data_IF_852548275273
#
_entry.id   IF_852548275273
#
_cell.length_a   1.000
_cell.length_b   1.000
_cell.length_c   1.000
_cell.angle_alpha   90.00
_cell.angle_beta   90.00
_cell.angle_gamma   90.00
#
_symmetry.space_group_name_H-M   'P 1'
#
loop_
_entity.id
_entity.type
_entity.pdbx_description
1 polymer ?
#
# COMPACT_ATOMS: atom_id res chain seq x y z
N UNK A 1 17.55 52.75 -1.21
CA UNK A 1 18.61 51.95 -2.17
C UNK A 1 18.03 50.27 -1.74
N UNK A 2 17.74 49.92 -3.10
CA UNK A 2 16.78 48.22 -3.20
C UNK A 2 17.92 47.55 -3.25
N UNK A 3 18.23 46.40 -2.22
CA UNK A 3 19.48 45.60 -2.66
C UNK A 3 19.03 44.18 -2.77
N UNK A 4 19.19 44.10 -4.42
CA UNK A 4 19.18 43.28 -5.10
C UNK A 4 19.58 42.08 -4.08
N UNK A 5 19.84 41.15 -3.54
CA UNK A 5 20.19 39.92 -3.80
C UNK A 5 19.74 38.91 -4.75
N UNK A 6 20.30 38.72 -5.55
CA UNK A 6 20.37 37.95 -6.64
C UNK A 6 20.36 36.63 -6.52
N UNK A 7 19.24 35.46 -6.83
CA UNK A 7 19.18 34.46 -6.18
C UNK A 7 20.51 33.72 -6.70
N UNK A 8 21.61 33.56 -5.74
CA UNK A 8 23.09 32.56 -6.14
C UNK A 8 22.76 31.38 -5.40
N UNK A 9 21.62 31.26 -4.41
CA UNK A 9 21.74 29.90 -3.63
C UNK A 9 20.73 28.84 -3.89
N UNK A 10 20.96 27.62 -3.84
CA UNK A 10 19.85 26.53 -4.21
C UNK A 10 18.55 26.67 -3.82
N UNK A 11 17.77 27.06 -4.84
CA UNK A 11 16.67 26.49 -4.16
C UNK A 11 16.07 25.91 -2.57
N UNK A 12 14.94 26.77 -2.12
CA UNK A 12 14.39 26.25 -1.12
C UNK A 12 13.45 25.32 -0.81
N UNK A 13 13.06 24.37 -2.45
CA UNK A 13 12.91 23.31 -2.39
C UNK A 13 13.33 22.43 -2.68
N UNK A 14 14.70 22.70 -3.56
CA UNK A 14 15.82 21.87 -3.38
C UNK A 14 16.66 21.91 -2.30
N UNK A 15 16.66 22.79 -1.38
CA UNK A 15 17.31 22.26 0.01
C UNK A 15 16.70 21.36 0.63
N UNK A 16 15.07 21.32 0.77
CA UNK A 16 13.97 20.76 1.16
C UNK A 16 14.56 19.36 0.88
N UNK A 17 14.58 19.28 -0.41
CA UNK A 17 14.19 17.61 -0.91
C UNK A 17 15.62 16.87 -0.45
N UNK A 18 16.95 17.81 -0.50
CA UNK A 18 18.15 16.95 0.42
C UNK A 18 17.87 16.61 1.45
N UNK A 19 17.19 17.70 2.12
CA UNK A 19 16.65 17.16 3.83
C UNK A 19 16.31 16.24 4.12
N UNK A 20 14.90 15.71 3.09
CA UNK A 20 14.86 15.03 3.20
C UNK A 20 15.16 13.10 2.45
N UNK A 21 15.63 13.61 1.24
CA UNK A 21 16.43 12.48 1.11
C UNK A 21 17.73 11.77 1.63
N UNK A 22 18.38 12.79 2.04
CA UNK A 22 19.86 12.37 2.70
C UNK A 22 19.35 12.93 4.11
N UNK A 23 20.01 13.94 4.98
CA UNK A 23 19.54 14.30 5.65
C UNK A 23 18.23 13.34 7.15
N UNK A 24 17.13 13.43 6.64
CA UNK A 24 15.99 12.40 7.96
C UNK A 24 16.52 11.05 7.17
N UNK A 25 17.05 10.69 6.05
CA UNK A 25 17.15 9.31 5.88
C UNK A 25 18.62 8.55 6.95
N UNK A 26 19.38 9.42 6.70
CA UNK A 26 20.82 9.19 7.38
C UNK A 26 19.97 8.97 9.14
N UNK A 27 19.34 10.03 9.65
CA UNK A 27 19.01 10.15 11.03
C UNK A 27 17.84 8.52 11.05
N UNK A 28 16.81 8.51 10.24
CA UNK A 28 15.94 7.47 10.39
C UNK A 28 16.87 6.22 10.24
N UNK A 29 18.13 5.96 9.94
CA UNK A 29 18.38 4.72 9.44
C UNK A 29 18.75 4.01 10.73
N UNK A 30 18.99 2.76 11.38
CA UNK A 30 18.71 2.43 12.42
C UNK A 30 17.37 2.93 13.25
N UNK A 31 16.39 3.20 12.68
CA UNK A 31 15.24 4.00 13.77
C UNK A 31 14.48 2.67 14.34
N UNK A 32 14.25 1.68 13.63
CA UNK A 32 14.25 0.28 14.48
C UNK A 32 14.18 -0.33 15.49
N UNK A 33 15.98 0.24 15.37
CA UNK A 33 16.44 -0.35 17.07
C UNK A 33 16.25 0.77 18.25
N UNK A 34 16.36 2.17 17.91
CA UNK A 34 16.35 2.69 19.57
C UNK A 34 14.99 3.73 19.09
N UNK A 35 14.40 4.06 17.89
CA UNK A 35 13.03 5.40 17.92
C UNK A 35 11.88 4.92 18.24
N UNK A 36 11.78 3.78 18.94
CA UNK A 36 10.63 3.37 19.23
C UNK A 36 10.49 4.08 21.03
N UNK A 37 11.24 3.97 21.74
CA UNK A 37 11.14 4.72 23.55
C UNK A 37 12.18 5.92 23.10
N UNK A 38 11.33 6.86 22.86
CA UNK A 38 11.89 8.53 22.67
C UNK A 38 12.00 9.21 24.11
N UNK A 39 12.89 9.34 24.60
CA UNK A 39 13.10 10.33 25.72
C UNK A 39 13.12 12.07 25.16
N UNK A 40 12.43 12.27 26.46
CA UNK A 40 12.23 13.94 25.76
C UNK A 40 13.47 14.72 25.65
N UNK A 41 14.87 14.14 26.46
CA UNK A 41 15.82 14.47 26.11
C UNK A 41 16.32 14.54 24.66
N UNK A 42 16.43 13.19 23.80
CA UNK A 42 16.31 13.08 22.81
C UNK A 42 15.61 13.61 21.75
N UNK A 43 14.31 14.17 21.88
CA UNK A 43 13.53 14.36 21.66
C UNK A 43 13.93 16.19 20.86
N UNK A 44 14.28 16.81 22.04
CA UNK A 44 14.79 18.19 22.10
C UNK A 44 16.26 18.38 21.32
N UNK A 45 16.69 17.16 21.70
CA UNK A 45 18.22 17.22 20.58
C UNK A 45 17.61 16.98 19.01
N UNK A 46 17.07 15.68 18.65
CA UNK A 46 16.36 16.36 18.12
C UNK A 46 16.07 17.14 16.75
N UNK A 47 14.90 18.25 17.54
CA UNK A 47 14.98 19.12 17.73
C UNK A 47 15.72 20.15 17.24
N UNK A 48 16.58 20.04 18.38
CA UNK A 48 17.82 21.58 18.13
C UNK A 48 18.37 21.06 16.86
N UNK A 49 18.73 19.20 16.15
CA UNK A 49 19.62 19.68 15.13
C UNK A 49 18.23 19.64 14.17
N UNK A 50 17.02 19.42 13.87
CA UNK A 50 16.21 19.82 12.59
C UNK A 50 16.55 21.05 12.68
N UNK A 51 16.55 22.09 13.80
CA UNK A 51 16.64 23.20 14.03
C UNK A 51 17.58 23.75 12.84
N UNK A 52 18.62 23.58 12.94
CA UNK A 52 19.79 23.80 12.06
C UNK A 52 20.09 24.05 10.45
N UNK A 53 18.74 22.84 9.87
CA UNK A 53 18.92 22.70 8.97
C UNK A 53 17.50 23.19 8.46
N UNK A 54 16.38 23.80 8.78
CA UNK A 54 14.81 24.14 9.13
C UNK A 54 15.46 25.26 9.13
N UNK A 55 16.23 26.21 9.37
CA UNK A 55 17.11 28.06 8.94
C UNK A 55 18.04 27.87 7.94
N UNK A 56 18.58 26.86 7.63
CA UNK A 56 19.06 26.90 6.01
C UNK A 56 18.40 26.89 4.90
N UNK A 57 16.76 25.83 5.32
CA UNK A 57 16.24 25.56 4.27
C UNK A 57 15.46 27.22 4.23
N UNK A 58 15.00 27.58 5.22
CA UNK A 58 13.88 28.76 5.17
C UNK A 58 14.99 30.35 4.98
N UNK A 59 16.51 30.39 5.61
CA UNK A 59 16.40 31.74 5.42
C UNK A 59 16.43 32.66 6.45
N UNK A 60 15.11 31.97 7.54
CA UNK A 60 14.37 32.81 8.56
C UNK A 60 15.76 33.31 9.65
N UNK A 61 15.21 34.08 10.33
CA UNK A 61 16.10 34.75 11.56
C UNK A 61 16.42 33.82 12.55
N UNK A 62 17.77 33.49 13.52
CA UNK A 62 17.91 33.12 14.24
C UNK A 62 16.90 32.66 15.44
N UNK A 63 16.17 33.80 15.86
CA UNK A 63 15.21 34.04 17.02
C UNK A 63 13.95 33.18 16.02
N UNK A 64 13.98 32.84 15.10
CA UNK A 64 12.50 32.18 14.72
C UNK A 64 12.10 30.99 15.05
N UNK A 65 11.00 30.36 15.88
CA UNK A 65 10.86 29.39 16.73
C UNK A 65 10.71 28.11 15.69
N UNK A 66 11.05 26.88 15.86
CA UNK A 66 11.40 25.58 15.69
C UNK A 66 9.91 25.18 14.74
N UNK A 67 9.17 25.14 15.56
CA UNK A 67 7.41 25.07 15.33
C UNK A 67 6.94 25.80 13.84
N UNK A 68 7.39 26.86 13.78
CA UNK A 68 7.20 28.02 13.09
C UNK A 68 7.26 27.68 11.93
N UNK A 69 9.10 27.04 12.06
CA UNK A 69 10.10 26.59 10.90
C UNK A 69 9.14 25.66 10.06
N UNK A 70 8.80 24.79 11.04
CA UNK A 70 8.39 23.14 10.52
C UNK A 70 6.90 23.56 9.49
N UNK A 71 6.27 23.97 10.23
CA UNK A 71 4.85 23.97 9.36
C UNK A 71 4.92 25.09 7.88
N UNK A 72 5.78 26.02 7.94
CA UNK A 72 6.45 26.95 7.17
C UNK A 72 7.17 26.00 5.85
N UNK A 73 8.07 25.32 6.46
CA UNK A 73 8.26 24.38 5.74
C UNK A 73 7.62 22.96 4.91
N UNK A 74 6.47 22.68 5.48
CA UNK A 74 5.73 21.35 5.18
C UNK A 74 6.67 19.99 5.81
N UNK A 75 7.51 20.53 7.20
CA UNK A 75 8.74 19.52 7.56
C UNK A 75 8.19 19.35 9.10
N UNK A 76 7.31 17.99 8.76
CA UNK A 76 7.02 17.13 10.43
C UNK A 76 8.39 17.02 11.58
N UNK A 77 8.09 17.20 12.92
CA UNK A 77 8.78 17.18 13.51
C UNK A 77 9.66 15.78 13.28
N UNK A 78 11.24 15.96 13.80
CA UNK A 78 11.79 14.70 13.35
C UNK A 78 11.63 13.39 14.03
N UNK A 79 11.02 13.72 14.97
CA UNK A 79 11.35 12.68 16.09
C UNK A 79 9.79 11.92 16.18
N UNK A 80 8.88 12.55 15.34
CA UNK A 80 7.63 11.97 14.74
C UNK A 80 8.24 11.50 13.87
N UNK A 81 8.52 11.75 12.54
CA UNK A 81 9.21 10.56 11.66
C UNK A 81 10.27 9.73 12.07
N UNK A 82 10.79 9.59 13.21
CA UNK A 82 11.92 8.42 13.65
C UNK A 82 11.09 7.27 14.05
N UNK A 83 9.91 8.08 15.13
CA UNK A 83 8.82 7.11 15.72
C UNK A 83 8.14 6.35 14.61
N UNK A 84 7.66 7.00 13.78
CA UNK A 84 6.94 6.75 12.73
C UNK A 84 7.51 5.07 11.93
N UNK A 85 9.13 5.50 11.42
CA UNK A 85 9.89 4.15 11.18
C UNK A 85 10.39 3.17 11.82
N UNK A 86 10.29 3.56 13.31
CA UNK A 86 10.44 2.63 14.19
C UNK A 86 9.30 1.79 14.58
N UNK A 87 8.24 2.08 14.51
CA UNK A 87 6.86 1.46 14.82
C UNK A 87 6.45 0.49 13.57
N UNK A 88 6.56 1.34 12.56
CA UNK A 88 6.58 0.40 10.85
C UNK A 88 7.31 -0.80 11.02
N UNK A 89 8.34 -0.54 11.40
CA UNK A 89 8.82 -1.55 11.35
C UNK A 89 9.01 -3.06 12.35
N UNK A 90 8.46 -2.32 14.06
CA UNK A 90 7.44 -3.19 14.22
C UNK A 90 6.88 -3.79 14.32
N UNK A 91 5.74 -2.98 13.75
CA UNK A 91 4.42 -3.80 12.88
C UNK A 91 4.53 -4.66 11.70
N UNK A 92 5.43 -3.83 10.76
CA UNK A 92 5.43 -4.57 9.81
C UNK A 92 6.53 -5.71 9.57
N UNK A 93 7.63 -5.88 10.35
CA UNK A 93 8.99 -6.58 9.87
C UNK A 93 8.71 -7.56 10.95
N UNK A 94 8.72 -7.02 12.39
CA UNK A 94 9.27 -8.18 13.76
C UNK A 94 7.81 -8.69 14.09
N UNK A 95 6.48 -7.63 13.39
CA UNK A 95 4.96 -8.94 13.57
C UNK A 95 5.13 -8.96 15.48
N UNK A 96 5.24 -7.36 15.66
CA UNK A 96 4.88 -7.38 16.90
C UNK A 96 3.84 -5.85 17.10
N UNK A 97 3.21 -5.93 17.98
CA UNK A 97 2.08 -4.54 18.18
C UNK A 97 3.34 -3.90 18.93
N UNK A 98 2.45 -2.44 18.17
CA UNK A 98 3.01 -1.15 18.91
C UNK A 98 2.39 0.02 19.19
N UNK A 99 2.54 0.93 20.15
CA UNK A 99 2.08 2.27 19.95
C UNK A 99 2.66 3.03 19.03
N UNK A 100 1.80 3.88 18.76
CA UNK A 100 2.15 5.03 18.14
C UNK A 100 1.56 6.25 18.65
N UNK A 101 1.90 7.12 20.21
CA UNK A 101 0.93 7.83 20.97
C UNK A 101 0.18 6.47 21.62
N UNK A 102 -1.35 7.19 21.27
CA UNK A 102 -2.46 6.63 22.04
C UNK A 102 -2.86 5.79 20.51
N UNK A 103 -2.59 5.58 19.49
CA UNK A 103 -2.74 4.71 18.33
C UNK A 103 -2.20 3.52 18.56
N UNK A 104 -3.00 2.08 18.84
CA UNK A 104 -2.21 0.87 18.75
C UNK A 104 -2.40 0.26 17.43
N UNK A 105 -1.30 -0.21 17.01
CA UNK A 105 -1.12 -1.15 15.86
C UNK A 105 -0.99 -2.87 16.31
N UNK A 106 -1.98 -3.06 15.76
CA UNK A 106 -2.13 -5.00 15.58
C UNK A 106 -0.98 -5.16 14.46
N UNK A 107 -0.07 -6.12 14.66
CA UNK A 107 0.66 -7.00 13.25
C UNK A 107 -0.54 -7.69 12.75
N UNK A 108 -1.62 -8.56 13.49
CA UNK A 108 -2.34 -9.54 12.00
C UNK A 108 -3.33 -8.77 11.35
N UNK A 109 -3.13 -7.19 11.74
CA UNK A 109 -4.39 -5.97 10.40
C UNK A 109 -3.64 -5.89 9.32
N UNK A 110 -2.47 -6.62 9.05
CA UNK A 110 -1.72 -6.52 8.15
C UNK A 110 -1.04 -6.95 7.20
N UNK A 111 -1.06 -7.28 6.28
CA UNK A 111 -0.04 -8.90 5.59
C UNK A 111 1.44 -8.68 6.14
N UNK A 112 1.53 -9.99 5.77
CA UNK A 112 2.87 -10.14 5.97
C UNK A 112 3.63 -10.26 4.72
N UNK A 113 5.01 -9.52 4.79
CA UNK A 113 5.90 -10.34 4.13
C UNK A 113 6.18 -12.08 4.47
N UNK A 114 6.57 -12.83 3.34
CA UNK A 114 7.06 -14.45 3.58
C UNK A 114 8.68 -13.62 2.91
N UNK A 115 8.59 -13.98 4.48
CA UNK A 115 10.27 -14.19 4.60
C UNK A 115 10.71 -15.43 4.15
N UNK A 116 12.51 -15.59 3.56
CA UNK A 116 13.08 -16.62 3.09
C UNK A 116 13.41 -16.80 2.23
N UNK A 117 14.57 -17.62 1.78
CA UNK A 117 15.41 -17.71 0.89
C UNK A 117 14.74 -18.63 -0.05
N UNK A 118 14.40 -18.49 -1.47
CA UNK A 118 13.73 -19.81 -1.47
C UNK A 118 15.03 -20.33 -2.93
N UNK A 119 15.42 -21.87 -2.44
CA UNK A 119 15.93 -22.88 -3.36
C UNK A 119 15.15 -22.85 -4.61
N UNK A 120 15.08 -22.10 -5.40
CA UNK A 120 14.23 -22.68 -6.82
C UNK A 120 14.05 -23.83 -7.49
N UNK A 121 13.18 -24.27 -7.66
CA UNK A 121 12.98 -25.59 -8.11
C UNK A 121 13.22 -25.31 -9.98
N UNK A 122 14.25 -25.71 -10.45
CA UNK A 122 14.60 -25.52 -11.52
C UNK A 122 13.72 -25.40 -12.61
N UNK A 123 12.89 -26.02 -12.15
CA UNK A 123 10.95 -26.47 -12.99
C UNK A 123 10.56 -25.23 -12.74
N UNK A 124 10.21 -24.04 -12.83
CA UNK A 124 9.15 -23.03 -12.59
C UNK A 124 8.73 -22.91 -13.39
N UNK A 125 7.50 -23.72 -13.93
CA UNK A 125 6.63 -23.94 -15.50
C UNK A 125 5.36 -23.39 -15.33
N UNK A 126 5.49 -21.98 -14.38
CA UNK A 126 4.07 -21.53 -14.49
C UNK A 126 3.69 -20.71 -15.93
N UNK A 127 4.75 -20.39 -16.86
CA UNK A 127 5.10 -20.15 -18.18
C UNK A 127 3.83 -20.68 -18.71
N UNK A 128 3.78 -22.06 -18.66
CA UNK A 128 3.04 -23.26 -19.24
C UNK A 128 1.71 -22.54 -19.07
N UNK A 129 1.19 -22.69 -17.76
CA UNK A 129 0.12 -22.42 -17.40
C UNK A 129 -0.52 -21.24 -17.87
N UNK A 130 0.09 -19.91 -17.63
CA UNK A 130 -0.36 -18.41 -18.07
C UNK A 130 0.04 -17.80 -19.36
N UNK A 131 -0.79 -17.76 -20.09
CA UNK A 131 -0.84 -17.00 -21.46
C UNK A 131 -1.00 -15.38 -21.23
N UNK A 132 -0.42 -14.41 -22.14
CA UNK A 132 -0.15 -13.35 -22.25
C UNK A 132 -1.34 -13.15 -23.73
N UNK A 133 -1.06 -14.11 -25.10
CA UNK A 133 -1.77 -13.74 -26.05
C UNK A 133 -3.56 -14.04 -25.99
N UNK A 134 -4.03 -12.73 -26.67
CA UNK A 134 -5.14 -12.81 -27.10
C UNK A 134 -5.29 -14.08 -27.96
N UNK A 135 -6.05 -14.83 -27.07
CA UNK A 135 -6.12 -16.44 -27.74
C UNK A 135 -8.41 -15.75 -28.23
N UNK A 136 -8.73 -16.68 -29.33
CA UNK A 136 -10.00 -17.20 -29.23
C UNK A 136 -10.97 -17.42 -28.16
N UNK A 137 -11.76 -16.78 -27.85
CA UNK A 137 -12.52 -17.18 -26.45
C UNK A 137 -13.34 -18.50 -27.37
N UNK A 138 -13.36 -19.91 -26.94
CA UNK A 138 -13.90 -21.05 -27.48
C UNK A 138 -15.33 -20.56 -26.60
N UNK A 139 -16.37 -20.07 -27.74
CA UNK A 139 -17.98 -19.94 -27.62
C UNK A 139 -17.99 -21.37 -27.08
N UNK A 140 -19.19 -20.77 -26.08
CA UNK A 140 -19.83 -21.88 -25.03
C UNK A 140 -19.37 -23.13 -24.21
N UNK A 141 -17.68 -23.25 -24.20
CA UNK A 141 -17.13 -24.12 -23.34
C UNK A 141 -17.20 -22.98 -21.67
N UNK A 142 -17.18 -24.01 -21.66
CA UNK A 142 -17.29 -23.34 -19.75
C UNK A 142 -16.18 -22.83 -19.35
N UNK A 143 -15.98 -21.39 -19.05
CA UNK A 143 -14.30 -20.79 -18.18
C UNK A 143 -15.05 -20.22 -16.86
N UNK A 144 -14.02 -19.95 -16.09
CA UNK A 144 -14.13 -18.82 -15.18
C UNK A 144 -13.58 -17.56 -15.72
N UNK A 145 -14.18 -16.77 -15.23
CA UNK A 145 -13.56 -15.05 -15.25
C UNK A 145 -13.78 -14.34 -13.60
N UNK A 146 -12.49 -13.66 -13.75
CA UNK A 146 -12.55 -13.13 -12.26
C UNK A 146 -12.41 -11.39 -12.09
N UNK A 147 -12.71 -11.15 -11.00
CA UNK A 147 -12.29 -9.28 -11.04
C UNK A 147 -12.41 -8.89 -9.80
N UNK A 148 -11.75 -8.32 -9.40
CA UNK A 148 -11.44 -7.24 -8.65
C UNK A 148 -12.16 -5.55 -8.50
N UNK A 149 -13.07 -5.24 -7.54
CA UNK A 149 -13.16 -3.74 -7.75
C UNK A 149 -13.21 -3.11 -6.41
N UNK A 150 -12.55 -1.94 -6.56
CA UNK A 150 -12.67 -0.57 -5.41
C UNK A 150 -13.36 0.64 -5.43
N UNK A 151 -13.96 0.92 -4.58
CA UNK A 151 -14.83 1.90 -4.66
C UNK A 151 -14.43 2.14 -3.35
N UNK A 152 -15.23 4.28 -2.87
CA UNK A 152 -14.72 4.74 -2.06
C UNK A 152 -15.28 4.01 -0.51
N UNK A 153 -16.69 3.09 -0.99
CA UNK A 153 -16.99 2.80 -0.08
C UNK A 153 -16.81 0.90 0.59
N UNK A 154 -16.36 0.31 -0.45
CA UNK A 154 -15.36 -0.72 -0.32
C UNK A 154 -14.83 -1.56 -1.23
N UNK A 155 -14.35 -2.76 -0.87
CA UNK A 155 -13.65 -3.38 -1.71
C UNK A 155 -14.29 -4.47 -1.84
N UNK A 156 -14.26 -5.50 -3.42
CA UNK A 156 -15.22 -6.21 -3.80
C UNK A 156 -14.35 -7.18 -4.98
N UNK A 157 -14.73 -8.59 -4.42
CA UNK A 157 -13.37 -9.65 -5.03
C UNK A 157 -14.73 -10.60 -5.67
N UNK A 158 -14.65 -10.94 -6.78
CA UNK A 158 -15.56 -12.15 -7.34
C UNK A 158 -15.09 -12.78 -8.45
N UNK A 159 -15.45 -14.20 -8.83
CA UNK A 159 -15.19 -15.23 -9.98
C UNK A 159 -16.89 -15.57 -10.59
N UNK A 160 -17.07 -15.82 -11.69
CA UNK A 160 -18.64 -16.43 -12.00
C UNK A 160 -17.62 -17.46 -13.19
N UNK A 161 -18.39 -18.87 -13.00
CA UNK A 161 -18.16 -20.22 -13.98
C UNK A 161 -19.54 -19.71 -15.02
N UNK A 162 -18.82 -19.48 -16.31
CA UNK A 162 -19.93 -19.16 -17.39
C UNK A 162 -20.03 -20.49 -18.07
N UNK A 163 -20.67 -20.72 -18.46
CA UNK A 163 -21.13 -21.97 -19.61
C UNK A 163 -22.58 -22.04 -20.45
N UNK A 164 -22.31 -21.97 -21.74
CA UNK A 164 -23.26 -21.81 -22.93
C UNK A 164 -24.10 -20.30 -22.47
N UNK A 165 -22.73 -19.31 -22.20
CA UNK A 165 -23.81 -18.54 -22.24
C UNK A 165 -24.07 -17.53 -20.99
N UNK A 166 -24.51 -18.24 -19.92
CA UNK A 166 -25.34 -18.38 -18.92
C UNK A 166 -24.02 -18.71 -17.13
N UNK A 167 -24.29 -17.82 -16.66
CA UNK A 167 -23.64 -18.13 -15.08
C UNK A 167 -24.15 -19.16 -14.46
N UNK A 168 -23.83 -19.92 -14.31
CA UNK A 168 -23.75 -21.47 -13.68
C UNK A 168 -23.31 -21.34 -12.13
N UNK A 169 -22.78 -20.59 -11.54
CA UNK A 169 -22.37 -20.75 -10.53
C UNK A 169 -21.16 -19.08 -9.79
N UNK A 170 -21.10 -18.32 -9.06
CA UNK A 170 -20.69 -17.35 -9.40
C UNK A 170 -20.06 -17.20 -7.24
N UNK A 171 -19.01 -16.38 -7.15
CA UNK A 171 -18.80 -16.13 -5.40
C UNK A 171 -18.62 -14.53 -5.55
N UNK A 172 -18.80 -14.04 -4.39
CA UNK A 172 -18.80 -12.97 -4.21
C UNK A 172 -18.26 -12.86 -2.68
N UNK A 173 -16.77 -12.33 -2.67
CA UNK A 173 -16.21 -11.88 -1.58
C UNK A 173 -16.59 -10.40 -0.99
N UNK A 174 -17.00 -9.92 -0.12
CA UNK A 174 -16.88 -8.44 0.10
C UNK A 174 -15.52 -8.12 1.43
N UNK A 175 -14.93 -7.29 0.89
CA UNK A 175 -13.42 -6.94 1.91
C UNK A 175 -13.21 -5.46 2.32
N UNK A 176 -12.13 -5.60 3.41
CA UNK A 176 -12.95 -4.26 3.86
C UNK A 176 -11.98 -2.81 2.84
N UNK A 177 -12.63 -1.56 3.29
CA UNK A 177 -12.11 -0.57 2.39
C UNK A 177 -11.23 0.00 2.36
N UNK A 178 -10.07 -0.67 3.29
CA UNK A 178 -8.70 -0.10 3.33
C UNK A 178 -7.88 -1.27 2.37
N UNK A 179 -8.60 -2.35 1.82
CA UNK A 179 -7.75 -3.36 1.09
C UNK A 179 -7.52 -2.97 -0.50
N UNK A 180 -6.61 -3.11 -1.34
CA UNK A 180 -6.55 -2.72 -2.60
C UNK A 180 -7.15 -3.67 -3.57
N UNK A 181 -7.12 -2.83 -4.93
CA UNK A 181 -7.69 -3.67 -6.33
C UNK A 181 -7.03 -4.80 -6.48
N UNK A 182 -5.75 -4.26 -6.33
CA UNK A 182 -4.82 -5.13 -6.66
C UNK A 182 -4.54 -6.75 -5.23
N UNK A 183 -5.51 -6.54 -4.26
CA UNK A 183 -5.49 -7.86 -3.36
C UNK A 183 -7.16 -8.24 -3.65
N UNK A 184 -8.07 -7.70 -4.02
CA UNK A 184 -8.87 -8.39 -4.65
C UNK A 184 -9.22 -8.93 -5.80
N UNK A 185 -8.55 -8.71 -6.69
CA UNK A 185 -8.17 -9.45 -8.16
C UNK A 185 -7.14 -10.40 -7.72
N UNK A 186 -6.12 -10.62 -6.82
CA UNK A 186 -5.56 -11.77 -6.61
C UNK A 186 -6.31 -12.93 -5.81
N UNK A 187 -7.47 -11.95 -5.03
CA UNK A 187 -8.51 -13.09 -4.42
C UNK A 187 -9.19 -13.91 -5.03
N UNK A 188 -9.65 -13.19 -5.94
CA UNK A 188 -10.81 -13.54 -6.69
C UNK A 188 -9.81 -14.75 -7.96
N UNK A 189 -8.56 -14.41 -8.26
CA UNK A 189 -7.88 -15.62 -9.02
C UNK A 189 -8.10 -16.77 -7.95
N UNK A 190 -7.64 -16.47 -6.79
CA UNK A 190 -7.24 -17.51 -5.83
C UNK A 190 -8.49 -18.36 -5.56
N UNK A 191 -9.68 -17.53 -4.96
CA UNK A 191 -11.05 -18.27 -5.19
C UNK A 191 -11.42 -19.06 -6.25
N UNK A 192 -11.37 -18.63 -7.43
CA UNK A 192 -11.19 -19.29 -8.91
C UNK A 192 -10.53 -20.61 -9.33
N UNK A 193 -9.19 -20.61 -8.66
CA UNK A 193 -8.04 -21.79 -8.79
C UNK A 193 -8.92 -22.80 -7.49
N UNK A 194 -9.37 -22.60 -6.53
CA UNK A 194 -10.01 -23.51 -5.84
C UNK A 194 -11.43 -24.14 -6.27
N UNK A 195 -12.51 -23.30 -6.72
CA UNK A 195 -13.40 -23.80 -7.35
C UNK A 195 -13.30 -24.76 -8.66
N UNK A 196 -11.80 -24.03 -9.33
CA UNK A 196 -11.77 -25.08 -10.63
C UNK A 196 -10.57 -26.44 -10.32
N UNK A 197 -10.04 -26.19 -9.31
CA UNK A 197 -9.78 -27.54 -8.59
C UNK A 197 -10.75 -28.66 -8.63
N UNK A 198 -12.14 -28.61 -8.02
CA UNK A 198 -13.07 -29.42 -7.49
C UNK A 198 -13.44 -30.43 -9.54
N UNK A 199 -12.71 -29.50 -9.90
CA UNK A 199 -13.64 -29.84 -11.39
C UNK A 199 -12.99 -30.85 -12.27
N UNK A 200 -11.58 -30.95 -11.80
CA UNK A 200 -10.92 -31.87 -12.24
C UNK A 200 -10.41 -32.09 -14.15
N UNK A 201 -10.94 -31.39 -14.54
CA UNK A 201 -11.09 -31.12 -16.15
C UNK A 201 -9.93 -30.05 -16.52
N UNK A 202 -9.15 -29.91 -17.42
CA UNK A 202 -9.03 -28.38 -18.16
C UNK A 202 -9.79 -27.49 -18.03
N UNK A 203 -9.51 -26.28 -17.36
CA UNK A 203 -9.68 -25.25 -17.06
C UNK A 203 -9.29 -23.87 -17.71
N UNK A 204 -10.11 -22.98 -18.09
CA UNK A 204 -9.62 -21.80 -18.56
C UNK A 204 -10.20 -20.88 -17.22
N UNK A 205 -9.11 -20.00 -16.37
CA UNK A 205 -9.24 -18.90 -16.00
C UNK A 205 -8.70 -17.31 -16.33
N UNK A 206 -10.16 -16.67 -17.20
CA UNK A 206 -9.72 -15.77 -17.44
C UNK A 206 -9.60 -14.57 -16.38
N UNK A 207 -8.62 -13.17 -16.37
CA UNK A 207 -8.49 -12.13 -15.50
C UNK A 207 -7.98 -11.34 -16.43
N UNK A 208 -8.62 -9.44 -16.49
CA UNK A 208 -8.18 -8.96 -16.73
C UNK A 208 -6.73 -7.92 -16.23
N UNK A 209 -6.44 -8.64 -14.83
CA UNK A 209 -5.05 -7.97 -14.08
C UNK A 209 -4.31 -8.63 -14.38
N UNK A 210 -3.79 -7.46 -15.62
CA UNK A 210 -1.94 -8.03 -16.05
C UNK A 210 -1.41 -8.06 -14.42
N UNK A 211 -1.29 -6.76 -13.50
CA UNK A 211 -0.53 -6.57 -12.48
C UNK A 211 -0.63 -8.40 -11.48
N UNK A 212 -1.87 -8.88 -11.65
CA UNK A 212 -1.78 -9.38 -11.04
C UNK A 212 -1.36 -10.94 -11.33
N UNK A 213 -1.19 -11.29 -12.49
CA UNK A 213 -0.91 -12.19 -13.77
C UNK A 213 0.83 -11.81 -13.32
N UNK A 214 1.25 -10.94 -13.67
CA UNK A 214 2.82 -10.66 -13.31
C UNK A 214 3.24 -10.78 -11.94
N UNK A 215 2.32 -10.86 -11.06
CA UNK A 215 3.05 -11.20 -9.88
C UNK A 215 3.08 -12.51 -9.50
N UNK A 216 1.88 -13.60 -9.98
CA UNK A 216 2.26 -14.75 -9.80
C UNK A 216 3.52 -15.53 -10.91
N UNK A 217 3.63 -14.75 -11.81
CA UNK A 217 4.97 -15.14 -12.78
C UNK A 217 5.78 -15.00 -12.38
N UNK A 218 6.07 -14.18 -11.06
CA UNK A 218 7.57 -13.18 -10.46
C UNK A 218 7.73 -14.54 -9.32
N UNK A 219 8.51 -15.48 -9.43
CA UNK A 219 9.16 -16.49 -8.77
C UNK A 219 9.75 -15.98 -7.34
N UNK A 220 9.93 -14.40 -7.61
CA UNK A 220 11.05 -13.46 -6.02
C UNK A 220 9.20 -13.22 -5.45
N UNK A 221 8.30 -13.25 -5.67
CA UNK A 221 6.94 -12.39 -5.32
C UNK A 221 7.51 -12.81 -3.36
N UNK A 222 6.94 -11.84 -2.97
CA UNK A 222 6.81 -11.66 -1.57
C UNK A 222 5.63 -11.61 -0.14
N UNK A 223 4.61 -11.55 -2.07
CA UNK A 223 3.21 -11.43 -1.59
C UNK A 223 2.69 -13.29 -0.63
N UNK A 224 2.04 -13.08 0.53
CA UNK A 224 1.55 -14.50 0.59
C UNK A 224 0.82 -15.47 -0.37
N UNK A 225 -0.46 -14.60 -0.38
CA UNK A 225 -1.65 -14.90 -1.20
C UNK A 225 -0.87 -15.31 -2.68
N UNK A 226 0.02 -14.71 -3.60
CA UNK A 226 0.26 -14.80 -4.44
C UNK A 226 1.38 -16.46 -4.39
N UNK A 227 1.82 -16.39 -3.51
CA UNK A 227 3.04 -17.93 -2.82
C UNK A 227 1.52 -18.81 -2.69
N UNK A 228 0.88 -18.69 -2.16
CA UNK A 228 -0.30 -20.08 -2.68
C UNK A 228 -1.23 -20.27 -3.67
N UNK A 229 -1.48 -18.71 -4.86
CA UNK A 229 -1.62 -19.11 -6.08
C UNK A 229 -0.52 -20.30 -6.54
N UNK A 230 0.85 -19.44 -6.85
CA UNK A 230 1.63 -20.27 -7.19
C UNK A 230 1.95 -21.78 -7.19
N UNK A 231 1.70 -22.26 -6.19
CA UNK A 231 1.76 -23.78 -5.03
C UNK A 231 0.44 -24.35 -5.83
N UNK A 232 -1.14 -23.55 -5.64
CA UNK A 232 -1.93 -23.88 -6.02
C UNK A 232 -1.44 -24.69 -7.21
N UNK A 233 -1.25 -23.81 -8.71
CA UNK A 233 -1.10 -24.00 -9.76
C UNK A 233 -0.18 -24.67 -10.31
N UNK A 234 0.63 -25.19 -9.27
CA UNK A 234 1.83 -25.99 -9.43
C UNK A 234 1.27 -27.46 -9.55
N UNK A 235 0.06 -27.70 -8.13
CA UNK A 235 -0.64 -28.61 -7.68
C UNK A 235 -1.65 -29.04 -9.02
N UNK A 236 -1.88 -28.28 -9.83
CA UNK A 236 -3.13 -28.58 -10.67
C UNK A 236 -2.88 -28.16 -12.04
N UNK A 237 -1.89 -28.84 -12.52
CA UNK A 237 -1.33 -28.25 -14.07
C UNK A 237 -2.41 -28.23 -15.36
N UNK A 238 -3.86 -28.58 -15.05
CA UNK A 238 -4.81 -28.52 -15.80
C UNK A 238 -5.38 -26.90 -15.98
N UNK A 239 -5.00 -26.13 -14.79
CA UNK A 239 -5.88 -25.21 -14.49
C UNK A 239 -4.91 -24.01 -15.69
N UNK A 240 -5.56 -23.22 -16.47
CA UNK A 240 -4.53 -22.09 -17.31
C UNK A 240 -5.25 -20.76 -16.92
N UNK A 241 -4.50 -19.80 -16.35
CA UNK A 241 -4.62 -18.62 -16.31
C UNK A 241 -4.43 -18.01 -17.84
N UNK A 242 -5.43 -16.95 -18.06
CA UNK A 242 -5.25 -16.53 -19.39
C UNK A 242 -5.54 -15.07 -19.25
N UNK A 243 -4.72 -14.10 -19.36
CA UNK A 243 -4.99 -12.66 -19.71
C UNK A 243 -6.24 -12.03 -20.52
N UNK A 244 -7.27 -10.92 -20.17
CA UNK A 244 -7.97 -10.66 -21.65
C UNK A 244 -7.90 -9.38 -20.88
N UNK A 245 -8.19 -8.52 -22.33
CA UNK A 245 -8.32 -6.99 -22.35
C UNK A 245 -9.29 -6.26 -21.37
N UNK A 246 -9.37 -6.33 -20.68
CA UNK A 246 -10.49 -5.52 -19.33
C UNK A 246 -12.01 -4.95 -20.96
N UNK A 247 -13.06 -4.50 -19.80
CA UNK A 247 -13.86 -3.90 -21.10
C UNK A 247 -14.16 -3.79 -22.41
N UNK A 248 -13.99 -5.29 -23.34
CA UNK A 248 -14.04 -5.81 -25.14
C UNK A 248 -14.84 -6.02 -25.01
N UNK A 249 -16.43 -6.25 -24.15
CA UNK A 249 -17.10 -6.59 -24.51
C UNK A 249 -17.88 -8.23 -24.82
N UNK A 250 -16.80 -8.68 -23.54
CA UNK A 250 -16.88 -10.02 -23.21
C UNK A 250 -17.36 -10.48 -21.95
N UNK A 251 -18.90 -11.15 -22.15
CA UNK A 251 -19.76 -11.29 -21.37
C UNK A 251 -19.36 -11.88 -19.75
N UNK A 252 -18.48 -13.12 -19.80
CA UNK A 252 -17.96 -13.36 -18.81
C UNK A 252 -17.10 -12.51 -17.99
N UNK A 253 -16.15 -11.76 -18.79
CA UNK A 253 -15.42 -10.43 -18.15
C UNK A 253 -16.41 -9.51 -17.09
N UNK A 254 -17.07 -9.00 -17.92
CA UNK A 254 -18.52 -8.21 -17.62
C UNK A 254 -19.49 -8.60 -16.88
N UNK A 255 -19.71 -9.69 -16.84
CA UNK A 255 -20.18 -10.28 -15.53
C UNK A 255 -19.31 -10.60 -14.46
N UNK A 256 -17.99 -10.88 -14.18
CA UNK A 256 -16.91 -10.90 -13.37
C UNK A 256 -16.93 -9.58 -12.86
N UNK A 257 -16.72 -8.61 -13.71
CA UNK A 257 -16.95 -7.08 -12.90
C UNK A 257 -18.33 -6.52 -12.19
N UNK A 258 -19.36 -6.82 -13.03
CA UNK A 258 -20.35 -6.75 -12.15
C UNK A 258 -20.44 -7.11 -11.13
N UNK A 259 -20.03 -8.44 -10.51
CA UNK A 259 -20.13 -9.08 -9.36
C UNK A 259 -19.63 -8.41 -8.44
N UNK A 260 -18.13 -8.22 -8.84
CA UNK A 260 -17.04 -7.30 -8.00
C UNK A 260 -17.51 -6.36 -7.14
N UNK A 261 -18.47 -5.42 -8.26
CA UNK A 261 -19.02 -4.58 -7.62
C UNK A 261 -20.57 -4.70 -6.98
N UNK A 262 -20.74 -5.68 -6.82
CA UNK A 262 -22.33 -6.05 -5.95
C UNK A 262 -21.85 -6.37 -5.11
N UNK A 263 -20.24 -7.24 -5.18
CA UNK A 263 -19.83 -7.78 -4.00
C UNK A 263 -19.66 -6.87 -2.77
N UNK A 264 -19.59 -5.46 -2.79
CA UNK A 264 -18.74 -4.35 -2.31
C UNK A 264 -19.99 -4.34 -1.08
N UNK A 265 -21.41 -3.98 -1.63
CA UNK A 265 -22.49 -4.11 -0.66
C UNK A 265 -23.47 -5.60 0.01
N UNK A 266 -23.30 -6.20 -1.35
CA UNK A 266 -24.02 -7.51 -0.90
C UNK A 266 -22.91 -8.64 -0.74
N UNK A 267 -22.11 -8.79 -1.08
CA UNK A 267 -21.10 -10.17 -1.07
C UNK A 267 -21.06 -10.76 0.38
N UNK A 268 -20.31 -11.93 0.68
CA UNK A 268 -19.87 -12.06 1.67
C UNK A 268 -18.66 -11.37 2.65
N UNK A 269 -18.76 -11.36 3.58
CA UNK A 269 -17.86 -10.71 4.60
C UNK A 269 -16.58 -11.67 4.34
N UNK A 270 -15.21 -11.53 3.61
CA UNK A 270 -13.65 -12.04 3.49
C UNK A 270 -13.38 -10.96 4.52
N UNK A 271 -12.89 -11.71 5.47
CA UNK A 271 -11.70 -10.89 6.61
C UNK A 271 -10.04 -11.13 5.72
N UNK A 272 -9.57 -10.09 5.22
CA UNK A 272 -7.93 -9.70 4.56
C UNK A 272 -7.55 -9.00 5.50
N UNK A 273 -5.93 -8.82 5.70
CA UNK A 273 -5.03 -8.35 6.04
C UNK A 273 -5.21 -7.03 5.39
N UNK A 274 -5.11 -6.15 5.87
CA UNK A 274 -4.78 -4.08 4.78
C UNK A 274 -3.66 -4.36 4.46
N UNK A 275 -3.18 -3.62 3.05
CA UNK A 275 -1.71 -3.34 2.57
C UNK A 275 -0.63 -2.72 3.49
N UNK A 276 0.54 -3.10 3.54
CA UNK A 276 1.82 -2.56 4.08
C UNK A 276 1.20 -0.95 4.00
N UNK A 277 1.24 -0.58 2.67
CA UNK A 277 0.58 0.99 2.10
C UNK A 277 -0.57 1.10 3.04
N UNK A 278 -1.85 0.60 3.66
CA UNK A 278 -2.26 1.11 4.44
C UNK A 278 -1.61 1.71 5.70
N UNK A 279 -0.90 0.73 6.29
CA UNK A 279 -0.39 0.86 8.18
C UNK A 279 0.37 2.04 7.48
N UNK A 280 1.21 2.51 6.57
CA UNK A 280 2.31 3.62 6.44
C UNK A 280 1.26 4.71 6.15
N UNK A 281 0.15 4.84 5.42
CA UNK A 281 -1.30 5.79 5.40
C UNK A 281 -1.41 6.42 6.87
N UNK A 282 -1.92 5.16 7.50
CA UNK A 282 -2.77 5.32 9.07
C UNK A 282 -1.77 6.28 9.90
N UNK A 283 -0.30 5.51 10.06
CA UNK A 283 0.99 6.00 10.91
C UNK A 283 1.48 7.52 10.41
N UNK A 284 1.29 7.97 9.24
CA UNK A 284 1.36 9.25 8.54
C UNK A 284 0.32 10.22 9.35
N UNK A 285 -1.07 9.56 8.92
CA UNK A 285 -2.15 10.38 9.60
C UNK A 285 -2.28 10.86 10.61
N UNK A 286 -1.66 9.77 11.76
CA UNK A 286 -1.37 9.90 13.30
C UNK A 286 -0.33 10.95 13.53
N UNK A 287 0.50 10.55 12.79
CA UNK A 287 1.81 12.04 13.19
C UNK A 287 1.09 13.22 12.59
N UNK A 288 0.92 13.30 11.84
CA UNK A 288 0.13 14.82 10.92
C UNK A 288 -0.93 15.21 12.66
N UNK A 289 -1.72 14.30 12.69
CA UNK A 289 -2.77 14.58 13.92
C UNK A 289 -2.03 15.24 15.00
N UNK A 290 -0.64 14.83 15.44
CA UNK A 290 0.02 15.01 16.69
C UNK A 290 0.46 16.04 16.41
N UNK A 291 1.42 15.91 15.41
CA UNK A 291 1.57 17.64 14.97
C UNK A 291 0.55 18.47 15.09
N UNK A 292 -0.57 18.78 14.32
CA UNK A 292 -1.47 19.56 14.29
C UNK A 292 -1.99 19.98 15.95
N UNK A 293 -2.20 19.06 16.76
CA UNK A 293 -2.41 19.15 17.84
C UNK A 293 -1.44 19.99 19.01
N UNK A 294 0.07 19.36 18.46
CA UNK A 294 1.14 20.21 19.12
C UNK A 294 1.19 21.57 18.22
N UNK A 295 0.53 22.06 17.44
CA UNK A 295 0.75 23.67 16.63
C UNK A 295 -0.36 24.24 17.16
N UNK A 296 -1.57 23.67 17.46
CA UNK A 296 -2.59 24.00 17.84
C UNK A 296 -2.62 24.43 19.65
N UNK A 297 -1.96 23.51 20.22
CA UNK A 297 -1.61 24.07 21.40
C UNK A 297 -0.67 24.80 22.02
N UNK A 298 0.42 24.74 21.27
CA UNK A 298 1.61 25.61 20.93
C UNK A 298 1.41 26.89 21.39
N UNK A 299 2.19 27.68 22.67
CA UNK A 299 2.60 28.61 22.78
C UNK A 299 2.93 29.90 22.51
N UNK A 300 3.70 29.47 21.88
CA UNK A 300 4.81 29.97 20.08
C UNK A 300 3.97 30.24 19.41
N UNK A 301 4.23 31.03 18.73
CA UNK A 301 4.49 31.70 17.50
C UNK A 301 2.72 31.92 16.80
N UNK A 302 1.85 32.29 18.11
CA UNK A 302 0.27 32.75 17.53
C UNK A 302 0.13 33.47 15.92
N UNK A 303 1.47 34.85 16.07
CA UNK A 303 0.93 35.12 14.80
C UNK A 303 1.08 34.34 13.60
N UNK A 304 2.10 33.41 13.28
CA UNK A 304 2.09 32.73 12.17
C UNK A 304 1.14 31.39 12.30
N UNK A 305 0.65 31.51 13.26
CA UNK A 305 -0.24 30.17 13.30
C UNK A 305 -1.93 30.59 12.98
N UNK A 306 -2.05 32.23 13.22
CA UNK A 306 -2.81 32.90 12.15
C UNK A 306 -3.11 32.91 10.97
N UNK A 307 -1.76 32.77 10.36
CA UNK A 307 -1.32 32.78 8.86
C UNK A 307 -1.11 31.42 7.83
N UNK A 308 -1.30 30.62 9.37
CA UNK A 308 -1.12 28.96 8.91
C UNK A 308 -1.65 28.25 9.98
N UNK A 309 -2.89 27.81 9.92
CA UNK A 309 -3.19 27.13 10.83
C UNK A 309 -3.07 25.80 10.88
N UNK A 310 -3.27 25.30 9.43
CA UNK A 310 -2.69 24.08 9.39
C UNK A 310 -1.33 23.73 9.11
N UNK A 311 -0.71 22.47 9.86
CA UNK A 311 0.08 21.87 9.33
C UNK A 311 -0.08 20.73 8.16
N UNK A 312 1.00 20.53 7.41
CA UNK A 312 0.36 20.08 6.04
C UNK A 312 1.68 19.38 5.83
N UNK A 313 2.15 18.53 5.69
CA UNK A 313 3.37 18.00 4.91
C UNK A 313 3.11 18.10 3.07
N UNK A 314 4.42 19.46 2.93
CA UNK A 314 4.40 19.29 1.20
C UNK A 314 4.63 17.88 0.38
N UNK A 315 3.73 17.77 -0.45
CA UNK A 315 4.41 17.24 -1.40
C UNK A 315 5.95 17.07 -2.11
#
# INVERSE_FOLDING_TARGET
MQNRRKNLGINKNKRRLLYKTVIERTLCHGAAAWGHNMTSRLQKKLASIQRLLLLYITGAYRTTPTAALQVVTGLQPLHLQIQEEATYARVARARSSSNFFTVIFSPTEYESKSSGIHIQSPFFLLHNQISFAENHIDSGVKAIYTDGSKTDEGTGSAYCILENYGIIASWQGKLDRSNSVFQAEILAIRMAIEAASSLHRPIKIWTDSLSGLMAILNPKSHHSMVREIQTLLLSHKYIHLRWLKAHVGFLGDECADQLAKVAITKGDPFLLPKPLSCLKSEMKSAALSIWQDNWDNGETCRSTYDIVPRSQTSQ
#
